data_IF_676006043479
#
_entry.id   IF_676006043479
#
_cell.length_a   1.000
_cell.length_b   1.000
_cell.length_c   1.000
_cell.angle_alpha   90.00
_cell.angle_beta   90.00
_cell.angle_gamma   90.00
#
_symmetry.space_group_name_H-M   'P 1'
#
loop_
_entity.id
_entity.type
_entity.pdbx_description
1 polymer ?
#
# COMPACT_ATOMS: atom_id res chain seq x y z
N UNK A 1 -10.82 13.01 -10.70
CA UNK A 1 -10.03 12.15 -10.43
C UNK A 1 -9.85 11.20 -11.21
N UNK A 2 -8.92 11.04 -11.75
CA UNK A 2 -8.11 10.10 -12.45
C UNK A 2 -8.43 8.43 -11.98
N UNK A 3 -9.04 7.83 -13.23
CA UNK A 3 -8.91 6.75 -12.40
C UNK A 3 -7.60 6.06 -12.24
N UNK A 4 -7.16 6.03 -10.61
CA UNK A 4 -5.92 5.38 -10.41
C UNK A 4 -5.52 4.07 -11.07
N UNK A 5 -7.00 3.01 -11.49
CA UNK A 5 -6.48 2.05 -12.27
C UNK A 5 -6.14 2.11 -13.74
N UNK A 6 -6.67 2.93 -14.29
CA UNK A 6 -6.20 3.40 -16.04
C UNK A 6 -4.94 4.00 -15.77
N UNK A 7 -4.25 4.71 -14.86
CA UNK A 7 -2.99 5.56 -14.41
C UNK A 7 -1.78 4.02 -14.30
N UNK A 8 -2.33 2.64 -13.89
CA UNK A 8 -1.39 1.55 -13.12
C UNK A 8 -1.70 1.05 -14.59
N UNK A 9 -2.59 0.45 -15.78
CA UNK A 9 -2.34 -0.22 -16.58
C UNK A 9 -0.94 0.43 -17.51
N UNK A 10 -0.39 -0.68 -18.01
CA UNK A 10 0.45 -0.12 -18.83
C UNK A 10 1.13 -1.60 -19.88
N UNK A 11 1.50 -0.85 -21.21
CA UNK A 11 1.83 -1.81 -22.47
C UNK A 11 3.47 -1.42 -21.81
N UNK A 12 4.01 -2.93 -22.21
CA UNK A 12 5.04 -3.33 -22.02
C UNK A 12 5.79 -4.39 -23.68
N UNK A 13 6.85 -4.10 -24.21
CA UNK A 13 7.09 -4.99 -25.15
C UNK A 13 7.04 -6.39 -25.06
N UNK A 14 7.23 -7.24 -26.19
CA UNK A 14 7.53 -8.85 -26.29
C UNK A 14 8.94 -9.15 -25.17
N UNK A 15 9.99 -8.30 -25.50
CA UNK A 15 11.04 -8.65 -25.22
C UNK A 15 11.04 -8.27 -23.61
N UNK A 16 10.45 -7.25 -23.11
CA UNK A 16 10.27 -6.57 -21.67
C UNK A 16 9.62 -7.83 -21.00
N UNK A 17 8.36 -8.63 -21.64
CA UNK A 17 7.32 -9.21 -21.33
C UNK A 17 8.09 -10.85 -20.97
N UNK A 18 8.76 -11.45 -22.10
CA UNK A 18 9.47 -12.84 -22.17
C UNK A 18 10.53 -12.72 -21.11
N UNK A 19 11.03 -12.34 -20.09
CA UNK A 19 11.73 -12.43 -18.60
C UNK A 19 11.23 -12.73 -17.55
N UNK A 20 9.49 -12.23 -17.66
CA UNK A 20 8.57 -12.49 -16.84
C UNK A 20 8.27 -14.28 -15.97
N UNK A 21 8.19 -14.36 -14.87
CA UNK A 21 7.89 -15.43 -14.39
C UNK A 21 6.25 -15.31 -13.98
N UNK A 22 5.27 -14.60 -13.91
CA UNK A 22 3.91 -14.93 -14.93
C UNK A 22 3.79 -13.91 -15.86
N UNK A 23 2.94 -14.85 -16.23
CA UNK A 23 2.84 -14.27 -18.08
C UNK A 23 1.65 -13.43 -18.10
N UNK A 24 1.66 -12.57 -19.13
CA UNK A 24 0.59 -11.68 -19.12
C UNK A 24 0.19 -12.19 -20.63
N UNK A 25 -1.16 -11.03 -20.77
CA UNK A 25 -2.00 -10.97 -22.30
C UNK A 25 -1.26 -10.42 -23.00
N UNK A 26 -1.51 -10.79 -24.66
CA UNK A 26 -0.69 -9.56 -25.69
C UNK A 26 -1.82 -8.70 -25.80
N UNK A 27 -2.07 -7.86 -26.26
CA UNK A 27 -3.04 -6.35 -26.45
C UNK A 27 -3.36 -6.76 -27.65
N UNK A 28 -4.92 -6.57 -28.23
CA UNK A 28 -5.62 -6.81 -29.45
C UNK A 28 -5.46 -5.60 -30.03
N UNK A 29 -4.65 -5.64 -31.33
CA UNK A 29 -4.53 -4.55 -32.46
C UNK A 29 -3.19 -4.06 -32.17
N UNK A 30 -2.62 -4.94 -30.70
CA UNK A 30 -1.02 -3.92 -30.71
C UNK A 30 0.04 -4.92 -30.79
N UNK A 31 0.80 -5.31 -32.15
CA UNK A 31 1.85 -6.36 -32.47
C UNK A 31 2.99 -6.43 -31.25
N UNK A 32 2.71 -7.20 -30.78
CA UNK A 32 4.20 -7.39 -29.75
C UNK A 32 4.18 -6.77 -28.97
N UNK A 33 3.20 -5.96 -28.07
CA UNK A 33 2.72 -4.88 -27.03
C UNK A 33 2.24 -6.55 -26.23
N UNK A 34 2.20 -6.17 -24.59
CA UNK A 34 1.79 -6.77 -23.67
C UNK A 34 0.95 -6.47 -22.43
N UNK A 35 -0.26 -6.40 -21.72
CA UNK A 35 -0.86 -5.68 -20.89
C UNK A 35 -0.26 -6.10 -19.59
N UNK A 36 -0.01 -5.08 -18.69
CA UNK A 36 0.34 -4.84 -17.38
C UNK A 36 -0.16 -4.30 -16.31
N UNK A 37 -0.71 -4.02 -15.31
CA UNK A 37 -0.65 -3.34 -14.31
C UNK A 37 0.27 -3.09 -12.97
N UNK A 38 0.84 -1.99 -12.59
CA UNK A 38 1.80 -1.90 -11.38
C UNK A 38 0.97 -1.91 -10.46
N UNK A 39 1.91 -2.70 -9.14
CA UNK A 39 1.21 -3.51 -7.78
C UNK A 39 0.26 -2.14 -7.22
N UNK A 40 1.60 -1.15 -7.16
CA UNK A 40 1.23 0.16 -5.99
C UNK A 40 -0.64 0.79 -6.89
N UNK A 41 -0.36 0.90 -7.88
CA UNK A 41 -1.99 1.69 -8.49
C UNK A 41 -3.02 0.26 -8.27
N UNK A 42 -3.03 -0.47 -8.21
CA UNK A 42 -3.91 -2.06 -7.72
C UNK A 42 -4.12 -1.37 -6.03
N UNK A 43 -3.07 -1.71 -5.27
CA UNK A 43 -3.13 -1.06 -4.19
C UNK A 43 -4.11 -0.31 -3.47
N UNK A 44 -3.26 0.87 -4.33
CA UNK A 44 -4.25 2.61 -4.11
C UNK A 44 -5.42 2.12 -4.25
N UNK A 45 -5.92 1.59 -5.40
CA UNK A 45 -7.14 1.64 -5.93
C UNK A 45 -8.33 0.51 -4.93
N UNK A 46 -7.44 -0.82 -4.05
CA UNK A 46 -8.37 -1.21 -3.15
C UNK A 46 -8.27 -0.62 -2.02
N UNK A 47 -7.15 0.11 -1.64
CA UNK A 47 -7.30 1.13 -0.06
C UNK A 47 -8.97 2.49 -0.53
N UNK A 48 -8.76 2.72 -1.55
CA UNK A 48 -9.80 3.47 -1.87
C UNK A 48 -11.14 3.27 -1.86
N UNK A 49 -11.29 1.69 -2.39
CA UNK A 49 -12.11 0.77 -2.05
C UNK A 49 -13.06 0.18 -0.56
N UNK A 50 -11.89 0.16 0.31
CA UNK A 50 -11.97 0.10 1.83
C UNK A 50 -12.18 1.60 2.70
N UNK A 51 -11.92 2.37 1.92
CA UNK A 51 -12.07 3.84 2.67
C UNK A 51 -13.70 4.20 2.08
N UNK A 52 -14.14 4.07 0.97
CA UNK A 52 -15.31 3.74 0.78
C UNK A 52 -16.70 2.89 1.62
N UNK A 53 -16.09 1.65 1.61
CA UNK A 53 -16.91 0.80 2.48
C UNK A 53 -17.03 1.20 3.63
N UNK A 54 -16.11 1.61 4.13
CA UNK A 54 -16.25 2.09 5.84
C UNK A 54 -17.11 3.76 5.48
N UNK A 55 -16.71 4.35 5.33
CA UNK A 55 -17.60 5.48 4.69
C UNK A 55 -19.10 5.39 4.46
N UNK A 56 -19.61 4.20 3.81
CA UNK A 56 -20.99 4.02 3.57
C UNK A 56 -21.54 3.11 4.02
N UNK A 57 -20.91 2.04 4.34
CA UNK A 57 -21.27 0.90 4.81
C UNK A 57 -21.47 0.43 6.52
N UNK A 58 -20.57 1.48 7.40
CA UNK A 58 -20.61 1.36 8.56
C UNK A 58 -21.10 2.39 9.62
N UNK A 59 -22.07 1.66 10.32
CA UNK A 59 -22.85 3.01 11.54
C UNK A 59 -21.39 3.21 12.39
N UNK A 60 -21.19 4.93 12.48
CA UNK A 60 -20.20 5.47 13.19
C UNK A 60 -21.06 6.16 14.69
N UNK A 61 -22.28 5.79 14.87
CA UNK A 61 -22.91 6.94 15.29
C UNK A 61 -22.37 6.86 17.24
N UNK A 62 -21.73 5.45 17.82
CA UNK A 62 -21.34 5.09 18.61
C UNK A 62 -19.96 4.38 19.19
N UNK A 63 -18.91 4.89 18.06
CA UNK A 63 -17.76 4.18 17.55
C UNK A 63 -17.24 4.88 19.14
N UNK A 64 -16.09 4.18 19.93
CA UNK A 64 -14.92 4.83 20.25
C UNK A 64 -14.37 6.18 19.77
N UNK A 65 -12.87 6.36 20.31
CA UNK A 65 -12.30 7.55 19.52
C UNK A 65 -11.62 6.37 18.41
N UNK A 66 -10.71 5.67 19.01
CA UNK A 66 -9.53 4.53 17.92
C UNK A 66 -10.85 4.25 16.79
N UNK A 67 -11.60 3.85 16.80
CA UNK A 67 -13.03 3.43 15.38
C UNK A 67 -13.59 5.14 14.80
N UNK A 68 -13.01 5.90 15.95
CA UNK A 68 -13.85 7.29 14.65
C UNK A 68 -13.88 7.65 13.14
N UNK A 69 -13.75 8.42 12.83
CA UNK A 69 -13.86 8.49 11.44
C UNK A 69 -12.57 9.25 10.80
N UNK A 70 -12.50 9.88 12.26
CA UNK A 70 -11.02 11.17 11.87
C UNK A 70 -9.79 10.36 12.22
N UNK A 71 -10.05 9.09 13.58
CA UNK A 71 -8.60 8.09 13.45
C UNK A 71 -8.87 7.52 12.03
N UNK A 72 -9.59 6.67 11.54
CA UNK A 72 -10.06 6.16 10.15
C UNK A 72 -9.36 6.76 9.11
N UNK A 73 -9.51 7.86 8.69
CA UNK A 73 -9.24 8.84 7.57
C UNK A 73 -7.83 9.13 7.73
N UNK A 74 -6.82 9.23 9.20
CA UNK A 74 -5.26 9.47 9.67
C UNK A 74 -4.75 8.02 9.20
N UNK A 75 -5.66 6.99 9.25
CA UNK A 75 -4.60 5.48 9.32
C UNK A 75 -5.02 5.93 7.65
N UNK A 76 -6.11 5.53 6.79
CA UNK A 76 -5.59 5.69 5.37
C UNK A 76 -5.26 6.23 4.59
N UNK A 77 -4.49 7.45 4.83
CA UNK A 77 -3.75 8.45 4.85
C UNK A 77 -2.66 8.01 4.70
N UNK A 78 -2.03 7.80 6.32
CA UNK A 78 -0.87 7.26 6.22
C UNK A 78 -0.52 5.74 5.35
N UNK A 79 -1.77 4.59 5.38
CA UNK A 79 -0.96 4.09 4.35
C UNK A 79 -1.23 4.30 2.92
N UNK A 80 -1.92 4.84 2.65
CA UNK A 80 -1.76 5.81 1.48
C UNK A 80 -0.17 6.33 1.14
N UNK A 81 0.32 6.68 1.94
CA UNK A 81 1.33 7.48 1.78
C UNK A 81 2.40 6.32 2.20
N UNK A 82 2.19 5.35 2.60
CA UNK A 82 3.63 4.32 2.87
C UNK A 82 3.51 3.52 1.54
N UNK A 83 2.42 3.50 0.43
CA UNK A 83 2.28 2.99 -0.63
C UNK A 83 3.22 3.68 -1.28
N UNK A 84 2.47 4.27 -1.17
CA UNK A 84 2.81 5.43 -2.61
C UNK A 84 5.35 5.45 -2.19
N UNK A 85 5.24 5.81 -0.94
CA UNK A 85 6.61 5.65 -0.79
C UNK A 85 7.17 4.72 -1.11
N UNK A 86 6.86 3.15 -0.29
CA UNK A 86 7.28 2.21 -1.40
C UNK A 86 7.58 1.52 -2.42
N UNK A 87 6.54 1.73 -2.89
CA UNK A 87 6.16 2.04 -4.58
C UNK A 87 6.00 0.75 -5.33
N UNK A 88 5.77 -0.58 -4.94
CA UNK A 88 5.52 -1.59 -4.99
C UNK A 88 5.24 -1.66 -6.90
N UNK A 89 6.53 -2.25 -7.45
CA UNK A 89 6.20 -1.92 -9.27
C UNK A 89 6.01 -3.53 -9.54
N UNK A 90 6.15 -4.50 -9.06
CA UNK A 90 5.44 -5.48 -9.45
C UNK A 90 4.67 -5.79 -10.42
N UNK A 91 4.92 -6.35 -11.93
CA UNK A 91 3.63 -6.25 -12.41
C UNK A 91 2.60 -7.29 -12.16
N UNK A 92 1.42 -6.41 -12.13
CA UNK A 92 0.11 -7.41 -12.17
C UNK A 92 -0.06 -7.59 -13.53
N UNK A 93 -0.62 -9.02 -13.70
CA UNK A 93 -0.40 -9.89 -15.30
C UNK A 93 -2.14 -9.74 -15.09
N UNK A 94 -2.71 -9.96 -16.36
CA UNK A 94 -3.69 -10.35 -16.88
C UNK A 94 -4.24 -11.37 -17.66
N UNK A 95 -5.23 -12.50 -17.48
CA UNK A 95 -5.40 -13.65 -17.54
C UNK A 95 -7.30 -13.80 -18.20
N UNK A 96 -7.28 -14.80 -18.91
CA UNK A 96 -8.92 -15.51 -19.11
C UNK A 96 -9.00 -16.86 -18.34
N UNK A 97 -10.38 -16.74 -18.03
CA UNK A 97 -10.60 -18.06 -17.35
C UNK A 97 -10.99 -19.21 -18.50
N UNK A 98 -11.08 -18.53 -19.80
CA UNK A 98 -11.94 -19.05 -20.60
C UNK A 98 -11.31 -18.52 -22.01
N UNK A 99 -11.14 -19.22 -23.09
CA UNK A 99 -11.21 -17.96 -24.85
C UNK A 99 -12.27 -17.12 -24.55
N UNK A 100 -13.58 -17.49 -24.30
CA UNK A 100 -14.60 -16.45 -24.48
C UNK A 100 -14.97 -15.41 -23.02
N UNK A 101 -14.38 -15.71 -22.38
CA UNK A 101 -14.49 -14.67 -21.30
C UNK A 101 -13.78 -13.40 -21.39
N UNK A 102 -13.75 -12.14 -20.72
CA UNK A 102 -13.34 -11.46 -21.07
C UNK A 102 -12.04 -11.44 -20.12
N UNK A 103 -10.87 -10.64 -20.03
CA UNK A 103 -9.37 -10.45 -19.59
C UNK A 103 -9.81 -9.64 -18.14
N UNK A 104 -9.17 -10.33 -17.47
CA UNK A 104 -9.35 -10.23 -15.72
C UNK A 104 -7.48 -9.94 -15.38
N UNK A 105 -7.24 -9.23 -14.49
CA UNK A 105 -6.16 -8.68 -13.68
C UNK A 105 -5.89 -10.33 -12.86
N UNK A 106 -4.81 -10.72 -12.90
CA UNK A 106 -4.59 -11.81 -11.39
C UNK A 106 -3.90 -10.57 -10.25
N UNK A 107 -4.18 -10.48 -9.42
CA UNK A 107 -3.72 -9.94 -8.09
C UNK A 107 -2.68 -10.66 -7.75
N UNK A 108 -2.64 -12.37 -7.39
CA UNK A 108 -2.07 -12.94 -7.18
C UNK A 108 -0.83 -13.61 -7.62
N UNK A 109 -0.10 -12.34 -7.91
CA UNK A 109 1.74 -12.25 -8.27
C UNK A 109 2.87 -12.29 -6.98
N UNK A 110 4.06 -12.93 -7.42
CA UNK A 110 5.02 -13.12 -6.60
C UNK A 110 5.67 -11.76 -6.68
N UNK A 111 5.72 -10.59 -5.59
CA UNK A 111 6.17 -9.72 -5.15
C UNK A 111 7.84 -9.58 -4.68
N UNK A 112 8.46 -8.75 -5.01
CA UNK A 112 9.71 -8.55 -4.55
C UNK A 112 9.54 -8.00 -2.77
N UNK A 113 9.60 -8.70 -1.96
CA UNK A 113 9.61 -8.03 -0.45
C UNK A 113 11.11 -7.89 0.15
N UNK A 114 10.84 -7.06 0.95
CA UNK A 114 11.87 -6.90 2.08
C UNK A 114 12.08 -7.88 2.65
N UNK A 115 13.24 -8.54 3.57
CA UNK A 115 13.19 -10.07 4.37
C UNK A 115 12.07 -9.53 5.78
N UNK A 116 11.13 -9.81 5.80
CA UNK A 116 9.95 -9.63 6.95
C UNK A 116 10.52 -10.34 7.75
N UNK A 117 11.26 -12.05 7.67
CA UNK A 117 11.50 -12.50 8.99
C UNK A 117 12.52 -11.65 10.00
N UNK A 118 13.58 -10.88 8.90
CA UNK A 118 14.77 -10.19 9.64
C UNK A 118 14.44 -9.10 10.22
N UNK A 119 13.63 -8.25 9.80
CA UNK A 119 12.57 -7.27 10.45
C UNK A 119 11.75 -7.59 11.72
N UNK A 120 10.86 -8.68 11.66
CA UNK A 120 10.18 -9.05 12.74
C UNK A 120 11.36 -9.93 13.84
N UNK A 121 12.41 -10.01 13.84
CA UNK A 121 13.36 -10.83 15.07
C UNK A 121 13.99 -9.62 15.35
N UNK A 122 14.67 -8.25 14.08
CA UNK A 122 15.15 -6.72 14.84
C UNK A 122 14.06 -6.20 15.44
N UNK A 123 12.75 -5.76 15.50
CA UNK A 123 12.05 -5.37 16.36
C UNK A 123 11.74 -6.38 17.60
N UNK A 124 11.34 -7.84 17.30
CA UNK A 124 10.96 -8.56 19.01
C UNK A 124 12.61 -8.46 19.79
N UNK A 125 13.77 -8.60 19.49
CA UNK A 125 14.78 -8.34 20.04
C UNK A 125 14.75 -7.13 20.64
N UNK A 126 14.52 -5.84 20.33
CA UNK A 126 14.21 -4.67 20.64
C UNK A 126 13.44 -3.73 20.99
N UNK A 127 12.15 -5.08 21.63
CA UNK A 127 11.00 -4.17 21.92
C UNK A 127 11.28 -3.51 23.14
N UNK A 128 9.91 -2.43 23.83
CA UNK A 128 10.09 -1.94 25.23
C UNK A 128 9.74 -3.27 26.25
N UNK A 129 10.00 -3.53 26.60
CA UNK A 129 9.77 -5.11 27.56
C UNK A 129 8.97 -4.77 28.99
N UNK A 130 8.81 -3.27 29.72
CA UNK A 130 7.92 -2.65 30.52
C UNK A 130 6.84 -1.73 30.07
N UNK A 131 6.00 -1.82 31.02
CA UNK A 131 5.17 -0.94 31.01
C UNK A 131 5.80 0.66 31.03
N UNK A 132 5.33 1.02 29.44
CA UNK A 132 5.80 2.49 29.34
C UNK A 132 5.29 3.64 30.15
N UNK A 133 5.78 4.63 31.44
CA UNK A 133 5.70 5.73 31.39
C UNK A 133 5.18 7.03 30.63
N UNK A 134 3.70 7.03 30.61
CA UNK A 134 3.92 7.99 29.54
C UNK A 134 3.35 9.44 29.97
N UNK A 135 4.13 9.50 30.67
CA UNK A 135 3.57 10.85 31.55
C UNK A 135 5.10 11.56 31.53
N UNK A 136 5.84 10.95 32.40
CA UNK A 136 7.08 11.49 33.16
C UNK A 136 7.65 12.00 31.73
N UNK A 137 8.09 13.40 31.53
CA UNK A 137 9.27 13.61 31.15
C UNK A 137 10.75 13.59 31.50
N UNK A 138 11.71 13.07 30.41
CA UNK A 138 13.11 13.04 30.69
C UNK A 138 13.89 14.06 30.70
N UNK A 139 14.51 14.92 31.50
CA UNK A 139 15.09 16.07 31.54
C UNK A 139 16.49 16.02 31.07
N UNK A 140 17.15 14.73 31.87
CA UNK A 140 18.46 14.60 31.22
C UNK A 140 18.82 13.68 30.03
N UNK A 141 17.86 13.87 29.22
CA UNK A 141 18.05 13.28 27.82
C UNK A 141 19.45 13.99 27.01
N UNK A 142 20.29 13.07 26.51
CA UNK A 142 21.30 13.56 25.70
C UNK A 142 20.77 14.06 24.57
N UNK A 143 19.92 13.65 23.64
CA UNK A 143 19.31 14.69 22.44
C UNK A 143 18.64 15.46 22.84
N UNK A 144 18.39 15.93 24.06
CA UNK A 144 17.82 17.21 24.40
C UNK A 144 15.91 16.99 24.04
N UNK A 145 15.46 16.30 23.17
CA UNK A 145 14.04 15.62 22.81
C UNK A 145 13.15 15.15 24.00
N UNK A 146 13.08 15.21 24.97
CA UNK A 146 12.26 14.71 26.54
C UNK A 146 11.16 15.68 26.40
N UNK A 147 11.14 16.57 26.16
CA UNK A 147 10.41 17.62 26.04
C UNK A 147 9.34 18.02 24.61
N UNK A 148 9.86 16.96 23.44
CA UNK A 148 9.24 17.27 22.19
C UNK A 148 8.12 17.59 21.69
N UNK A 149 7.80 17.95 21.44
CA UNK A 149 6.12 18.17 21.14
C UNK A 149 5.62 18.50 19.45
N UNK A 150 4.77 17.42 18.95
CA UNK A 150 4.58 17.05 17.71
C UNK A 150 3.82 18.56 17.10
N UNK A 151 4.12 19.33 16.48
CA UNK A 151 2.90 20.01 15.57
C UNK A 151 2.70 19.87 14.47
N UNK A 152 1.20 19.37 14.02
CA UNK A 152 0.37 19.13 12.65
C UNK A 152 0.95 19.70 11.63
N UNK A 153 1.51 18.88 10.56
CA UNK A 153 2.40 20.11 9.02
C UNK A 153 3.30 20.76 9.01
N UNK A 154 4.25 20.64 10.19
CA UNK A 154 5.55 20.94 10.18
C UNK A 154 6.59 20.02 9.38
N UNK A 155 6.14 18.30 8.95
CA UNK A 155 6.84 17.87 8.60
C UNK A 155 7.02 17.55 6.94
N UNK A 156 7.71 18.96 6.56
CA UNK A 156 8.10 19.16 4.64
C UNK A 156 9.40 18.41 5.04
N UNK A 157 9.50 17.40 4.55
CA UNK A 157 10.33 17.15 2.95
C UNK A 157 9.76 15.40 2.41
#
# INVERSE_FOLDING_TARGET
>A
MTNMMEVGISSISAAEARPMENKTLPIPGEQGRYIIQLAVFHQLHCLNIIRKGIYYGVDMTNVDDLFGIEHIDHCIDMLRQSLMCTSDVTPITFSRKSLREPMQGVAEVIHTCRNFPQIQKWAWDRRARDKLDKTTIVKDDPLGWGSYTYVPGTLAR
#
